data_IF_454080099679
#
_entry.id   IF_454080099679
#
_cell.length_a   1.000
_cell.length_b   1.000
_cell.length_c   1.000
_cell.angle_alpha   90.00
_cell.angle_beta   90.00
_cell.angle_gamma   90.00
#
_symmetry.space_group_name_H-M   'P 1'
#
loop_
_entity.id
_entity.type
_entity.pdbx_description
1 polymer ?
#
# COMPACT_ATOMS: atom_id res chain seq x y z
N UNK A 1 45.57 22.93 -17.37
CA UNK A 1 45.87 22.05 -16.32
C UNK A 1 45.00 23.26 -14.96
N UNK A 2 44.11 22.76 -14.84
CA UNK A 2 43.51 22.72 -13.34
C UNK A 2 41.81 22.14 -13.10
N UNK A 3 41.35 20.74 -12.08
CA UNK A 3 40.16 20.22 -11.95
C UNK A 3 39.23 21.20 -11.53
N UNK A 4 38.34 21.23 -11.79
CA UNK A 4 36.80 21.46 -10.79
C UNK A 4 36.09 20.04 -11.16
N UNK A 5 36.19 19.32 -10.21
CA UNK A 5 34.71 18.11 -9.87
C UNK A 5 33.68 18.97 -9.68
N UNK A 6 32.78 19.12 -9.71
CA UNK A 6 31.13 18.97 -9.09
C UNK A 6 30.81 17.53 -8.84
N UNK A 7 30.48 17.37 -8.02
CA UNK A 7 30.17 16.07 -7.09
C UNK A 7 28.68 16.68 -7.02
N UNK A 8 27.65 16.63 -8.42
CA UNK A 8 26.21 16.32 -8.16
C UNK A 8 25.78 15.43 -6.72
N UNK A 9 25.23 14.92 -6.08
CA UNK A 9 24.35 14.04 -5.68
C UNK A 9 24.01 12.98 -6.56
N UNK A 10 24.63 11.52 -6.47
CA UNK A 10 24.36 10.51 -6.87
C UNK A 10 22.73 10.40 -6.52
N UNK A 11 21.97 10.86 -7.43
CA UNK A 11 20.58 10.16 -7.30
C UNK A 11 20.25 9.10 -8.13
N UNK A 12 20.32 8.17 -7.31
CA UNK A 12 20.39 6.23 -7.50
C UNK A 12 19.33 6.54 -8.23
N UNK A 13 19.33 6.89 -9.81
CA UNK A 13 18.47 6.71 -11.11
C UNK A 13 18.16 5.36 -11.27
N UNK A 14 17.10 3.96 -10.23
CA UNK A 14 16.74 3.31 -10.75
C UNK A 14 16.06 3.45 -11.93
N UNK A 15 15.99 3.20 -12.81
CA UNK A 15 15.40 3.09 -13.93
C UNK A 15 14.75 1.23 -13.97
N UNK A 16 13.78 0.96 -13.64
CA UNK A 16 13.56 -0.63 -13.47
C UNK A 16 11.73 -0.14 -13.32
N UNK A 17 11.29 -0.63 -14.75
CA UNK A 17 10.00 -0.67 -14.85
C UNK A 17 8.68 -0.92 -13.99
N UNK A 18 7.86 -0.09 -13.77
CA UNK A 18 6.12 -0.61 -13.33
C UNK A 18 6.56 -0.45 -11.86
N UNK A 19 6.66 0.27 -11.02
CA UNK A 19 6.82 -0.15 -9.38
C UNK A 19 5.79 -1.15 -9.09
N UNK A 20 6.62 -2.18 -8.50
CA UNK A 20 6.00 -3.26 -8.26
C UNK A 20 5.75 -3.27 -6.43
N UNK A 21 4.73 -4.04 -5.99
CA UNK A 21 4.14 -3.84 -4.56
C UNK A 21 5.44 -4.24 -3.76
N UNK A 22 5.93 -4.76 -3.77
CA UNK A 22 7.13 -4.78 -2.66
C UNK A 22 7.79 -3.78 -2.71
N UNK A 23 8.10 -2.73 -4.27
CA UNK A 23 8.28 -1.05 -3.39
C UNK A 23 7.75 -0.23 -2.74
N UNK A 24 6.26 -0.65 -2.80
CA UNK A 24 5.49 0.50 -2.60
C UNK A 24 5.71 0.04 -0.54
N UNK A 25 6.07 -1.16 -0.30
CA UNK A 25 5.87 -1.31 0.97
C UNK A 25 7.16 -1.16 1.69
N UNK A 26 8.59 -1.22 0.94
CA UNK A 26 9.66 -0.87 1.09
C UNK A 26 10.16 0.78 1.06
N UNK A 27 9.72 1.31 0.35
CA UNK A 27 9.42 3.17 0.18
C UNK A 27 8.42 3.45 1.99
N UNK A 28 7.40 2.66 2.24
CA UNK A 28 6.72 3.21 3.20
C UNK A 28 7.12 2.76 4.46
N UNK A 29 8.79 1.72 4.29
CA UNK A 29 9.44 1.12 5.54
C UNK A 29 8.99 -0.12 6.28
N UNK A 30 9.45 -0.54 6.91
CA UNK A 30 9.54 -1.75 8.15
C UNK A 30 8.39 -1.44 9.43
N UNK A 31 8.34 -0.05 9.80
CA UNK A 31 7.68 0.30 10.91
C UNK A 31 6.23 0.45 10.56
N UNK A 32 6.24 1.06 9.25
CA UNK A 32 4.24 0.81 8.80
C UNK A 32 4.36 -0.52 8.28
N UNK A 33 4.97 -0.67 7.66
CA UNK A 33 4.75 -2.53 7.21
C UNK A 33 4.20 -3.17 8.64
N UNK A 34 4.60 -2.98 9.72
CA UNK A 34 4.24 -3.89 10.97
C UNK A 34 3.01 -3.14 11.55
N UNK A 35 2.78 -2.05 11.36
CA UNK A 35 1.92 -1.70 11.76
C UNK A 35 0.41 -2.06 10.46
N UNK A 36 0.92 -2.35 9.29
CA UNK A 36 -0.34 -3.03 8.63
C UNK A 36 -0.84 -4.36 9.02
N UNK A 37 0.53 -4.93 8.98
CA UNK A 37 0.21 -6.49 9.11
C UNK A 37 -0.66 -6.48 10.93
N UNK A 38 -0.53 -5.40 12.09
CA UNK A 38 -1.18 -5.98 12.99
C UNK A 38 -2.45 -5.70 12.33
N UNK A 39 -3.23 -4.81 11.62
CA UNK A 39 -4.44 -4.08 11.28
C UNK A 39 -5.37 -5.43 10.46
N UNK A 40 -4.39 -6.27 10.29
CA UNK A 40 -5.45 -7.60 9.33
C UNK A 40 -6.79 -7.84 10.66
N UNK A 41 -7.58 -7.58 9.68
CA UNK A 41 -9.13 -8.58 9.84
C UNK A 41 -9.51 -9.75 9.76
N UNK A 42 -9.08 -10.71 10.45
CA UNK A 42 -9.42 -12.23 10.30
C UNK A 42 -11.10 -12.20 9.96
N UNK A 43 -11.53 -11.34 10.32
CA UNK A 43 -13.13 -11.06 10.21
C UNK A 43 -13.53 -11.14 8.45
N UNK A 44 -13.06 -9.92 8.54
CA UNK A 44 -13.30 -9.94 6.94
C UNK A 44 -12.55 -10.63 5.38
N UNK A 45 -11.15 -11.29 6.08
CA UNK A 45 -10.86 -12.07 5.62
C UNK A 45 -11.36 -13.42 5.04
N UNK A 46 -12.50 -14.29 6.13
CA UNK A 46 -12.89 -14.92 6.04
C UNK A 46 -14.53 -14.47 5.16
N UNK A 47 -14.88 -13.34 5.64
CA UNK A 47 -16.54 -12.47 4.54
C UNK A 47 -16.01 -12.21 3.12
N UNK A 48 -14.94 -12.73 2.78
CA UNK A 48 -13.93 -12.36 1.45
C UNK A 48 -13.67 -13.42 1.02
N UNK A 49 -13.43 -14.11 1.50
CA UNK A 49 -13.34 -16.21 1.00
C UNK A 49 -11.68 -15.92 1.05
N UNK A 50 -11.07 -14.88 1.90
CA UNK A 50 -9.41 -14.91 1.49
C UNK A 50 -8.87 -15.33 2.53
N UNK A 51 -9.52 -16.14 3.80
CA UNK A 51 -8.64 -16.40 4.85
C UNK A 51 -7.87 -18.05 4.44
N UNK A 52 -8.47 -18.99 3.77
CA UNK A 52 -7.93 -19.89 3.29
C UNK A 52 -6.85 -19.70 2.25
N UNK A 53 -6.65 -18.86 1.76
CA UNK A 53 -6.22 -18.77 0.03
C UNK A 53 -4.46 -18.06 0.54
N UNK A 54 -4.94 -16.61 1.83
CA UNK A 54 -3.77 -16.26 2.39
C UNK A 54 -3.05 -16.84 3.30
N UNK A 55 -3.70 -17.84 4.03
CA UNK A 55 -2.84 -18.76 5.36
C UNK A 55 -2.01 -19.50 4.22
N UNK A 56 -2.27 -20.31 3.11
CA UNK A 56 -1.39 -21.40 2.40
C UNK A 56 -0.29 -20.16 1.69
N UNK A 57 -0.51 -19.08 1.41
CA UNK A 57 0.29 -18.04 0.60
C UNK A 57 1.26 -17.54 1.70
N UNK A 58 0.72 -17.72 2.96
CA UNK A 58 1.86 -16.65 4.23
C UNK A 58 2.25 -18.05 4.57
N UNK A 59 2.15 -19.45 4.11
CA UNK A 59 3.30 -20.69 4.67
C UNK A 59 2.72 -20.54 6.33
N UNK A 60 1.24 -20.36 6.80
CA UNK A 60 0.83 -20.22 8.32
C UNK A 60 -0.40 -21.44 8.80
N UNK A 61 -0.37 -22.34 9.29
CA UNK A 61 -1.13 -23.50 9.89
C UNK A 61 -2.29 -22.83 10.40
N UNK A 62 -2.61 -21.60 10.98
CA UNK A 62 -3.25 -20.47 11.04
C UNK A 62 -3.01 -19.33 10.80
N UNK A 63 -4.76 -18.74 10.70
CA UNK A 63 -4.26 -16.74 10.47
C UNK A 63 -5.16 -16.79 11.65
N UNK A 64 -4.05 -15.82 13.02
CA UNK A 64 -4.65 -15.34 13.77
C UNK A 64 -3.82 -13.84 14.69
N UNK A 65 -3.68 -12.86 15.21
CA UNK A 65 -3.18 -11.80 15.66
C UNK A 65 -1.65 -12.54 15.69
N UNK A 66 -1.90 -13.88 16.69
CA UNK A 66 -0.49 -14.12 17.25
C UNK A 66 0.32 -14.28 16.01
N UNK A 67 -0.18 -15.31 15.42
CA UNK A 67 0.63 -16.17 14.03
C UNK A 67 1.01 -15.23 13.21
N UNK A 68 0.02 -14.02 12.57
CA UNK A 68 0.83 -12.99 11.75
C UNK A 68 1.47 -12.07 12.62
N UNK A 69 1.36 -12.10 13.91
CA UNK A 69 2.69 -10.87 14.70
C UNK A 69 3.84 -11.98 14.34
N UNK A 70 4.24 -13.03 14.70
CA UNK A 70 5.19 -14.11 14.52
C UNK A 70 5.82 -14.18 13.27
N UNK A 71 4.98 -13.92 11.88
CA UNK A 71 5.37 -14.13 10.32
C UNK A 71 5.47 -13.21 9.87
N UNK A 72 5.20 -11.70 10.61
CA UNK A 72 5.91 -10.43 10.18
C UNK A 72 7.19 -10.48 9.80
N UNK A 73 8.23 -10.22 10.42
CA UNK A 73 10.16 -10.41 10.39
C UNK A 73 10.00 -11.44 8.86
N UNK A 74 9.38 -12.68 8.52
CA UNK A 74 9.77 -13.45 7.41
C UNK A 74 8.75 -12.25 6.20
N UNK A 75 7.52 -11.78 6.59
CA UNK A 75 6.78 -11.13 5.70
C UNK A 75 7.82 -9.97 4.83
N UNK A 76 8.40 -9.18 5.99
CA UNK A 76 9.11 -8.18 5.34
C UNK A 76 10.60 -8.28 4.46
N UNK A 77 10.99 -10.07 5.31
CA UNK A 77 11.93 -10.32 4.13
C UNK A 77 11.54 -10.92 2.66
N UNK A 78 10.42 -11.01 2.81
CA UNK A 78 10.21 -11.99 1.37
C UNK A 78 9.69 -10.45 0.20
N UNK A 79 9.34 -9.39 0.89
CA UNK A 79 9.20 -7.79 0.60
C UNK A 79 10.65 -7.79 0.04
N UNK A 80 11.61 -7.75 1.03
CA UNK A 80 12.95 -7.25 0.63
C UNK A 80 13.44 -8.24 -0.50
N UNK A 81 12.98 -9.06 -0.47
CA UNK A 81 13.41 -10.21 -1.50
C UNK A 81 12.90 -10.16 -2.90
N UNK A 82 11.70 -9.45 -2.61
CA UNK A 82 10.62 -8.52 -4.41
C UNK A 82 10.01 -9.85 -4.66
N UNK A 83 9.52 -10.66 -3.47
CA UNK A 83 8.44 -11.13 -4.29
C UNK A 83 7.29 -10.69 -4.53
N UNK A 84 6.92 -10.58 -5.78
CA UNK A 84 5.87 -9.53 -5.70
C UNK A 84 4.24 -10.19 -5.98
N UNK A 85 4.65 -11.93 -6.13
CA UNK A 85 3.11 -12.52 -6.09
C UNK A 85 2.82 -12.33 -3.92
N UNK A 86 3.48 -12.46 -3.42
CA UNK A 86 3.00 -12.43 -1.89
C UNK A 86 3.12 -11.15 -1.89
N UNK A 87 3.60 -9.94 -2.50
CA UNK A 87 3.24 -8.63 -1.86
C UNK A 87 1.75 -7.62 -2.58
N UNK A 88 1.11 -8.68 -3.64
CA UNK A 88 0.20 -8.53 -4.25
C UNK A 88 -0.95 -9.55 -3.39
N UNK A 89 -0.66 -10.88 -3.19
CA UNK A 89 -1.82 -10.97 -2.05
C UNK A 89 -1.56 -10.46 -0.93
N UNK A 90 -0.40 -9.85 -0.19
CA UNK A 90 -0.50 -9.26 1.23
C UNK A 90 -1.38 -7.97 1.15
N UNK A 91 -1.45 -7.23 -0.11
CA UNK A 91 -1.79 -5.49 -0.17
C UNK A 91 -3.07 -5.85 -0.41
N UNK A 92 -4.04 -6.70 -0.98
CA UNK A 92 -5.59 -7.22 -0.83
C UNK A 92 -5.81 -7.61 0.67
N UNK A 93 -5.15 -8.44 1.10
CA UNK A 93 -5.24 -8.60 3.00
C UNK A 93 -5.55 -7.46 3.59
N UNK A 94 -4.50 -6.86 3.31
CA UNK A 94 -4.59 -5.19 4.01
C UNK A 94 -5.70 -4.19 3.27
N UNK A 95 -5.90 -4.15 2.21
CA UNK A 95 -7.13 -3.57 1.79
C UNK A 95 -8.35 -4.09 2.42
N UNK A 96 -8.39 -5.37 2.05
CA UNK A 96 -10.05 -5.95 2.47
C UNK A 96 -10.39 -5.51 4.19
N UNK A 97 -8.90 -5.70 4.84
CA UNK A 97 -9.17 -5.32 6.36
C UNK A 97 -9.70 -4.02 6.72
N UNK A 98 -9.68 -2.82 5.66
CA UNK A 98 -10.04 -1.59 5.92
C UNK A 98 -11.15 -0.65 5.29
N UNK A 99 -11.81 -1.76 4.03
CA UNK A 99 -12.56 -1.36 3.30
C UNK A 99 -13.19 -0.13 3.74
N UNK A 100 -14.17 0.21 5.20
CA UNK A 100 -14.75 1.16 5.55
C UNK A 100 -14.57 2.26 5.18
N UNK A 101 -12.81 2.51 5.34
CA UNK A 101 -11.80 3.88 5.13
C UNK A 101 -11.67 3.40 4.04
N UNK A 102 -11.29 2.83 3.09
CA UNK A 102 -11.50 2.71 1.00
C UNK A 102 -12.62 3.16 1.11
N UNK A 103 -13.94 2.72 1.06
CA UNK A 103 -15.20 3.35 0.87
C UNK A 103 -15.17 5.16 1.01
N UNK A 104 -14.64 5.39 2.42
CA UNK A 104 -14.72 6.75 2.88
C UNK A 104 -13.73 7.79 1.82
N UNK A 105 -12.66 7.27 1.52
CA UNK A 105 -11.81 7.85 0.81
C UNK A 105 -12.25 8.14 -1.21
N UNK A 106 -12.39 6.58 -1.23
CA UNK A 106 -13.35 6.83 -2.66
C UNK A 106 -14.27 8.19 -3.11
N UNK A 107 -15.52 7.69 -1.88
CA UNK A 107 -16.29 8.56 -1.85
C UNK A 107 -16.12 10.01 -1.78
N UNK A 108 -14.70 10.23 -0.97
CA UNK A 108 -14.56 11.77 -0.86
C UNK A 108 -13.47 12.47 -2.06
N UNK A 109 -13.20 11.35 -2.89
CA UNK A 109 -12.49 11.62 -4.01
C UNK A 109 -13.91 11.82 -5.41
N UNK A 110 -14.86 11.26 -4.77
CA UNK A 110 -15.70 11.60 -5.92
C UNK A 110 -15.78 9.75 -6.93
N UNK A 111 -15.29 9.40 -6.80
CA UNK A 111 -14.78 7.61 -7.61
C UNK A 111 -15.82 6.99 -6.97
N UNK A 112 -16.72 6.76 -8.25
CA UNK A 112 -17.87 5.38 -8.57
C UNK A 112 -17.28 4.25 -7.62
N UNK A 113 -17.91 3.87 -6.73
CA UNK A 113 -17.63 2.21 -6.20
C UNK A 113 -18.66 1.52 -5.41
N UNK A 114 -18.68 0.36 -5.43
CA UNK A 114 -19.41 -0.58 -4.78
C UNK A 114 -18.92 -0.89 -3.65
N UNK A 115 -19.18 -0.58 -2.48
CA UNK A 115 -18.61 -1.29 -1.55
C UNK A 115 -16.80 -1.42 -1.11
N UNK A 116 -16.17 0.15 -1.94
CA UNK A 116 -14.95 0.31 -1.56
C UNK A 116 -13.83 -0.48 -3.20
N UNK A 117 -14.81 -1.31 -3.99
CA UNK A 117 -14.77 -1.89 -5.17
C UNK A 117 -14.70 -0.87 -6.57
N UNK A 118 -14.23 -0.34 -7.30
CA UNK A 118 -13.99 0.39 -8.63
C UNK A 118 -13.55 -0.29 -9.73
N UNK A 119 -13.90 0.67 -11.14
CA UNK A 119 -14.04 -0.39 -12.34
C UNK A 119 -12.45 0.36 -12.33
N UNK A 120 -11.90 -1.14 -13.12
CA UNK A 120 -10.59 -0.91 -13.57
C UNK A 120 -9.89 -0.17 -14.65
N UNK A 121 -11.08 0.59 -15.66
CA UNK A 121 -11.16 0.77 -16.75
C UNK A 121 -11.91 2.60 -16.63
N UNK A 122 -11.82 2.94 -15.52
CA UNK A 122 -12.57 4.28 -15.03
C UNK A 122 -10.80 5.15 -15.44
N UNK A 123 -11.18 6.69 -15.90
CA UNK A 123 -10.13 7.49 -15.87
C UNK A 123 -9.56 7.95 -14.93
N UNK A 124 -8.28 7.72 -14.55
CA UNK A 124 -7.96 8.11 -13.32
C UNK A 124 -7.97 10.49 -13.42
N UNK A 125 -7.88 10.47 -14.49
CA UNK A 125 -7.26 12.04 -14.50
C UNK A 125 -8.85 12.82 -13.82
N UNK A 126 -9.41 12.28 -13.91
CA UNK A 126 -11.26 13.14 -13.83
C UNK A 126 -11.74 12.87 -12.29
N UNK A 127 -10.81 12.10 -11.66
CA UNK A 127 -10.79 11.83 -9.87
C UNK A 127 -9.58 12.43 -9.07
N UNK A 128 -8.46 12.56 -9.39
CA UNK A 128 -7.21 12.23 -8.90
C UNK A 128 -6.80 13.44 -9.78
N UNK A 129 -7.06 14.09 -9.11
CA UNK A 129 -6.50 15.73 -9.51
C UNK A 129 -5.63 16.35 -8.66
N UNK A 130 -4.75 17.71 -9.04
CA UNK A 130 -3.42 17.82 -8.52
C UNK A 130 -3.72 18.10 -7.19
N UNK A 131 -2.08 17.64 -5.96
CA UNK A 131 -2.93 17.28 -4.64
C UNK A 131 -3.89 16.62 -3.91
N UNK A 132 -4.25 15.73 -4.62
CA UNK A 132 -5.40 15.15 -4.18
C UNK A 132 -4.88 13.95 -3.05
N UNK A 133 -4.00 13.46 -2.80
CA UNK A 133 -3.10 12.78 -1.86
C UNK A 133 -3.16 13.59 -0.85
N UNK A 134 -2.56 14.80 -0.78
CA UNK A 134 -2.51 15.29 0.38
C UNK A 134 -3.70 15.91 1.32
N UNK A 135 -4.65 16.05 0.14
CA UNK A 135 -6.39 16.62 0.61
C UNK A 135 -6.98 15.35 1.00
N UNK A 136 -6.65 14.21 0.78
CA UNK A 136 -7.16 12.71 1.16
C UNK A 136 -6.36 12.42 2.55
N UNK A 137 -4.88 12.84 2.87
CA UNK A 137 -4.45 12.69 3.72
C UNK A 137 -5.09 13.35 5.11
N UNK A 138 -5.56 15.14 4.65
CA UNK A 138 -5.61 16.17 5.52
C UNK A 138 -6.88 15.56 6.24
N UNK A 139 -7.79 15.42 5.23
CA UNK A 139 -9.03 14.80 5.27
C UNK A 139 -9.43 13.61 6.45
N UNK A 140 -8.72 12.54 6.73
CA UNK A 140 -8.54 11.75 7.41
C UNK A 140 -7.69 10.95 7.94
N UNK A 141 -6.42 11.64 8.14
CA UNK A 141 -5.90 11.38 9.43
C UNK A 141 -5.99 11.75 10.52
N UNK A 142 -7.18 12.43 11.41
CA UNK A 142 -7.29 12.31 12.27
C UNK A 142 -8.66 11.16 12.58
N UNK A 143 -9.24 10.19 11.40
CA UNK A 143 -9.82 9.39 11.94
C UNK A 143 -9.30 8.00 11.46
N UNK A 144 -8.45 7.62 10.84
CA UNK A 144 -7.99 6.32 10.67
C UNK A 144 -6.36 6.46 11.05
N UNK A 145 -6.02 5.28 11.09
CA UNK A 145 -4.49 5.04 11.24
C UNK A 145 -3.85 5.55 10.15
N UNK A 146 -2.73 6.57 10.23
CA UNK A 146 -1.74 7.23 9.16
C UNK A 146 -1.61 6.22 8.45
N UNK A 147 -0.93 5.06 8.93
CA UNK A 147 -0.20 3.81 8.40
C UNK A 147 -0.68 3.44 7.49
N UNK A 148 -2.34 3.22 7.81
CA UNK A 148 -2.81 2.60 6.74
C UNK A 148 -3.83 3.64 5.90
N UNK A 149 -3.72 4.99 5.88
CA UNK A 149 -4.01 6.27 5.25
C UNK A 149 -2.99 6.31 3.97
N UNK A 150 -1.68 5.87 4.71
CA UNK A 150 -0.58 6.27 3.82
C UNK A 150 -0.33 5.03 2.35
N UNK A 151 -0.55 3.91 3.39
CA UNK A 151 -0.37 2.88 2.49
C UNK A 151 -1.83 2.69 1.42
N UNK A 152 -2.45 3.21 1.58
CA UNK A 152 -4.16 3.16 0.47
C UNK A 152 -3.64 4.43 -0.23
N UNK A 153 -3.14 5.48 0.05
CA UNK A 153 -2.68 6.44 -0.85
C UNK A 153 -2.19 6.11 -1.86
N UNK A 154 -0.51 5.53 -1.30
CA UNK A 154 0.45 5.36 -2.70
C UNK A 154 -0.52 3.88 -2.94
N UNK A 155 -0.86 3.25 -2.54
CA UNK A 155 -1.41 1.86 -3.07
C UNK A 155 -2.60 2.43 -4.47
N UNK A 156 -3.42 3.90 -4.39
CA UNK A 156 -4.35 3.95 -5.27
C UNK A 156 -3.97 4.45 -6.41
N UNK A 157 -2.49 5.85 -6.08
CA UNK A 157 -1.81 6.15 -7.10
C UNK A 157 -1.03 5.61 -7.92
N UNK A 158 -0.66 4.50 -7.54
CA UNK A 158 -0.29 3.29 -8.23
C UNK A 158 -0.80 2.21 -9.18
N UNK A 159 -2.41 2.00 -8.36
CA UNK A 159 -3.40 1.32 -9.04
C UNK A 159 -3.79 2.37 -10.50
N UNK A 160 -3.64 2.84 -10.44
CA UNK A 160 -4.38 4.11 -11.34
C UNK A 160 -3.57 4.88 -12.50
N UNK A 161 -2.53 5.30 -11.67
CA UNK A 161 -2.06 6.25 -12.52
C UNK A 161 -0.41 5.54 -13.11
N UNK A 162 0.31 4.41 -12.12
CA UNK A 162 1.28 3.55 -12.33
C UNK A 162 2.45 4.60 -12.09
N UNK A 163 2.44 5.51 -11.09
CA UNK A 163 3.58 6.59 -10.88
C UNK A 163 4.62 5.20 -10.26
N UNK A 164 5.70 6.12 -10.42
CA UNK A 164 7.14 5.78 -9.63
C UNK A 164 7.09 6.84 -8.42
N UNK A 165 6.31 7.93 -7.76
CA UNK A 165 6.39 8.38 -6.78
C UNK A 165 5.81 8.12 -5.41
N UNK A 166 5.87 8.00 -4.61
CA UNK A 166 5.46 7.64 -3.36
C UNK A 166 5.44 9.12 -2.27
N UNK A 167 4.18 8.90 -2.24
CA UNK A 167 3.18 10.56 -1.28
C UNK A 167 3.84 10.25 0.16
N UNK A 168 4.66 10.82 0.48
CA UNK A 168 4.54 11.38 1.73
C UNK A 168 4.65 12.42 2.54
N UNK A 169 3.49 12.63 3.52
CA UNK A 169 3.42 14.21 3.95
C UNK A 169 4.59 14.71 4.54
N UNK A 170 4.60 16.07 4.27
CA UNK A 170 5.79 16.76 5.06
C UNK A 170 5.55 16.47 6.19
N UNK A 171 6.78 16.68 7.20
CA UNK A 171 6.53 16.57 8.60
C UNK A 171 6.16 17.71 9.35
#
# INVERSE_FOLDING_TARGET
MTRVARLGPAFSCATLGTMQMCGVFQALGADIFRHLVRGISIGKLKTYKVYERFKVRAHLIKLNSESLRKAEPKFWSRIEAGDEEFATDLSQVFLLSHLDMIVDVLNFLGIPNEQGFFDKDLNPSQYLTDGWQKRVFDEFSNRYQREILLFYINHLDWELNKTDEVFLPAA
#
